data_IF_719248235211
#
_entry.id   IF_719248235211
#
_cell.length_a   1.000
_cell.length_b   1.000
_cell.length_c   1.000
_cell.angle_alpha   90.00
_cell.angle_beta   90.00
_cell.angle_gamma   90.00
#
_symmetry.space_group_name_H-M   'P 1'
#
loop_
_entity.id
_entity.type
_entity.pdbx_description
1 polymer ?
#
# COMPACT_ATOMS: atom_id res chain seq x y z
N UNK A 1 19.08 7.07 96.80
CA UNK A 1 20.71 6.82 96.68
C UNK A 1 21.51 6.08 95.65
N UNK A 2 21.64 7.20 94.77
CA UNK A 2 22.89 6.86 93.71
C UNK A 2 22.71 6.24 92.84
N UNK A 3 22.53 7.08 91.52
CA UNK A 3 23.93 6.96 90.18
C UNK A 3 23.54 5.63 89.08
N UNK A 4 23.09 6.12 88.49
CA UNK A 4 23.77 6.85 87.00
C UNK A 4 24.30 5.66 86.31
N UNK A 5 24.38 4.92 85.34
CA UNK A 5 25.28 4.96 83.98
C UNK A 5 24.70 5.09 82.86
N UNK A 6 25.19 5.58 82.16
CA UNK A 6 24.34 5.78 80.38
C UNK A 6 25.84 4.91 79.37
N UNK A 7 25.12 4.05 78.81
CA UNK A 7 26.05 3.27 78.06
C UNK A 7 24.95 3.86 76.52
N UNK A 8 25.55 4.90 75.36
CA UNK A 8 24.75 5.24 74.45
C UNK A 8 25.84 3.80 73.30
N UNK A 9 24.69 3.40 72.61
CA UNK A 9 25.10 2.66 71.60
C UNK A 9 25.09 3.30 70.07
N UNK A 10 25.99 3.48 69.45
CA UNK A 10 25.87 3.64 67.69
C UNK A 10 25.51 3.08 67.00
N UNK A 11 24.66 3.36 66.75
CA UNK A 11 24.24 2.08 65.38
C UNK A 11 24.36 2.47 63.90
N UNK A 12 25.41 2.05 63.41
CA UNK A 12 25.59 2.86 61.99
C UNK A 12 24.39 2.28 61.09
N UNK A 13 24.19 3.45 60.61
CA UNK A 13 23.63 2.83 59.45
C UNK A 13 24.16 2.54 58.26
N UNK A 14 24.23 1.74 57.51
CA UNK A 14 25.09 1.07 56.50
C UNK A 14 23.91 1.60 55.37
N UNK A 15 24.01 2.70 54.34
CA UNK A 15 23.55 2.91 53.62
C UNK A 15 24.13 2.15 52.18
N UNK A 16 23.53 1.22 51.86
CA UNK A 16 23.31 0.15 50.71
C UNK A 16 22.99 1.21 49.57
N UNK A 17 23.60 1.99 48.60
CA UNK A 17 23.32 2.61 47.11
C UNK A 17 23.16 1.37 46.68
N UNK A 18 21.55 0.90 46.69
CA UNK A 18 21.52 0.02 45.28
C UNK A 18 21.48 0.80 43.76
N UNK A 19 22.35 0.23 42.74
CA UNK A 19 22.21 0.85 41.39
C UNK A 19 21.24 1.10 40.87
N UNK A 20 20.62 2.27 40.45
CA UNK A 20 19.60 2.24 39.90
C UNK A 20 19.63 1.60 38.48
N UNK A 21 18.78 0.44 38.27
CA UNK A 21 19.04 -0.51 36.83
C UNK A 21 18.07 0.41 35.81
N UNK A 22 18.09 1.48 35.14
CA UNK A 22 18.09 2.17 33.95
C UNK A 22 17.69 1.21 33.04
N UNK A 23 16.47 0.49 33.15
CA UNK A 23 15.55 -0.16 32.20
C UNK A 23 15.22 0.25 31.04
N UNK A 24 15.72 -0.05 29.62
CA UNK A 24 15.41 0.89 28.51
C UNK A 24 13.83 1.28 28.63
N UNK A 25 12.95 2.29 29.05
CA UNK A 25 11.97 2.50 28.60
C UNK A 25 11.76 2.77 27.40
N UNK A 26 12.37 2.00 26.04
CA UNK A 26 12.37 1.96 24.59
C UNK A 26 11.91 1.22 23.95
N UNK A 27 10.18 0.77 23.63
CA UNK A 27 9.70 0.38 22.45
C UNK A 27 8.37 0.14 22.47
N UNK A 28 7.47 0.70 23.35
CA UNK A 28 5.78 0.26 23.00
C UNK A 28 5.41 2.23 22.57
N UNK A 29 5.90 2.92 23.02
CA UNK A 29 5.80 4.35 21.97
C UNK A 29 5.86 4.52 20.85
N UNK A 30 7.03 4.08 20.08
CA UNK A 30 7.64 4.09 18.68
C UNK A 30 6.42 3.10 18.45
N UNK A 31 6.14 1.80 18.25
CA UNK A 31 5.17 1.03 17.78
C UNK A 31 3.81 1.46 17.69
N UNK A 32 3.32 1.91 18.87
CA UNK A 32 1.76 2.64 18.93
C UNK A 32 1.70 4.07 18.00
N UNK A 33 2.52 4.86 17.45
CA UNK A 33 2.96 5.95 16.78
C UNK A 33 2.93 5.57 15.59
N UNK A 34 3.74 4.09 15.17
CA UNK A 34 3.72 3.67 13.91
C UNK A 34 2.20 3.19 13.31
N UNK A 35 1.57 2.69 14.46
CA UNK A 35 0.53 2.20 13.96
C UNK A 35 -0.87 3.14 14.03
N UNK A 36 -0.37 4.21 14.62
CA UNK A 36 -1.64 4.99 14.07
C UNK A 36 -1.21 6.37 12.75
N UNK A 37 -0.26 5.99 13.42
CA UNK A 37 0.67 6.61 11.64
C UNK A 37 0.11 5.95 10.20
N UNK A 38 0.09 4.61 10.17
CA UNK A 38 -0.20 3.61 9.33
C UNK A 38 -1.53 3.96 8.91
N UNK A 39 -2.55 3.72 9.93
CA UNK A 39 -4.14 3.69 10.20
C UNK A 39 -4.39 4.97 9.61
N UNK A 40 -3.78 6.14 9.30
CA UNK A 40 -4.14 7.24 9.20
C UNK A 40 -3.86 7.38 7.63
N UNK A 41 -3.09 7.21 7.20
CA UNK A 41 -2.49 6.63 5.84
C UNK A 41 -3.29 5.95 5.20
N UNK A 42 -4.01 4.88 5.47
CA UNK A 42 -5.00 3.92 5.12
C UNK A 42 -6.49 4.26 4.51
N UNK A 43 -6.71 5.61 6.14
CA UNK A 43 -8.33 6.95 5.94
C UNK A 43 -7.71 7.54 4.61
N UNK A 44 -6.59 7.97 4.28
CA UNK A 44 -6.35 9.24 3.38
C UNK A 44 -6.33 8.41 2.28
N UNK A 45 -5.80 7.12 1.72
CA UNK A 45 -5.83 6.13 0.49
C UNK A 45 -7.78 6.24 0.24
N UNK A 46 -8.64 5.49 1.56
CA UNK A 46 -9.88 5.06 1.01
C UNK A 46 -10.48 6.55 0.40
N UNK A 47 -10.13 7.35 1.49
CA UNK A 47 -10.84 8.69 0.64
C UNK A 47 -10.79 9.57 -0.32
N UNK A 48 -9.30 9.07 -0.92
CA UNK A 48 -8.94 9.30 -2.61
C UNK A 48 -9.31 8.61 -3.36
N UNK A 49 -9.56 6.90 -2.91
CA UNK A 49 -9.94 5.60 -3.84
C UNK A 49 -11.50 6.46 -3.79
N UNK A 50 -12.42 6.66 -2.77
CA UNK A 50 -13.99 7.35 -3.01
C UNK A 50 -14.21 8.56 -3.56
N UNK A 51 -13.08 9.27 -4.08
CA UNK A 51 -13.38 10.80 -4.50
C UNK A 51 -13.28 10.09 -6.34
N UNK A 52 -12.60 9.34 -6.67
CA UNK A 52 -12.39 8.68 -7.77
C UNK A 52 -13.82 8.06 -8.21
N UNK A 53 -14.14 6.95 -6.79
CA UNK A 53 -14.97 6.15 -7.30
C UNK A 53 -16.80 7.54 -7.71
N UNK A 54 -16.85 8.01 -6.90
CA UNK A 54 -17.55 9.44 -6.76
C UNK A 54 -17.66 9.87 -8.70
N UNK A 55 -16.43 10.51 -8.50
CA UNK A 55 -16.44 11.36 -10.03
C UNK A 55 -16.75 10.12 -11.14
N UNK A 56 -16.09 8.65 -10.70
CA UNK A 56 -16.41 7.75 -12.18
C UNK A 56 -17.79 7.34 -12.56
N UNK A 57 -18.77 7.26 -11.05
CA UNK A 57 -20.05 7.02 -11.06
C UNK A 57 -21.06 8.34 -12.16
N UNK A 58 -20.33 9.68 -11.57
CA UNK A 58 -21.04 10.81 -12.27
C UNK A 58 -20.35 10.52 -13.75
N UNK A 59 -19.39 10.16 -14.29
CA UNK A 59 -18.91 9.78 -15.66
C UNK A 59 -19.61 8.51 -16.32
N UNK A 60 -20.05 7.89 -15.34
CA UNK A 60 -21.20 6.65 -15.65
C UNK A 60 -22.28 6.84 -16.16
N UNK A 61 -23.14 8.27 -15.73
CA UNK A 61 -24.26 9.27 -16.20
C UNK A 61 -24.27 8.58 -17.36
N UNK A 62 -25.89 7.93 -17.39
CA UNK A 62 -26.17 8.21 -19.17
C UNK A 62 -25.42 6.87 -20.03
N UNK A 63 -24.60 5.95 -19.47
CA UNK A 63 -24.15 5.12 -20.18
C UNK A 63 -24.70 3.72 -20.03
N UNK A 64 -25.27 2.89 -20.15
CA UNK A 64 -25.51 1.67 -20.63
C UNK A 64 -24.35 0.67 -20.18
N UNK A 65 -24.83 0.13 -19.06
CA UNK A 65 -23.50 -0.50 -18.97
C UNK A 65 -23.62 -2.22 -19.61
N UNK A 66 -22.78 -2.73 -19.62
CA UNK A 66 -23.30 -4.12 -20.97
C UNK A 66 -23.57 -5.27 -20.15
N UNK A 67 -24.69 -5.61 -20.49
CA UNK A 67 -25.30 -6.88 -19.56
C UNK A 67 -24.75 -8.00 -19.43
N UNK A 68 -24.73 -9.32 -19.55
CA UNK A 68 -24.43 -10.45 -19.38
C UNK A 68 -24.81 -11.17 -20.47
N UNK A 69 -23.91 -11.52 -21.54
CA UNK A 69 -24.06 -12.42 -22.82
C UNK A 69 -24.19 -10.75 -23.88
N UNK A 70 -23.56 -9.56 -23.32
CA UNK A 70 -22.99 -8.40 -24.40
C UNK A 70 -21.66 -8.92 -25.08
N UNK A 71 -21.62 -8.46 -26.78
CA UNK A 71 -20.75 -8.79 -27.37
C UNK A 71 -19.00 -8.05 -26.89
N UNK A 72 -18.40 -8.71 -27.24
CA UNK A 72 -16.59 -8.04 -26.49
C UNK A 72 -16.63 -6.67 -27.74
N UNK A 73 -17.45 -6.33 -28.57
CA UNK A 73 -17.38 -5.16 -29.55
C UNK A 73 -18.17 -3.74 -28.40
N UNK A 74 -19.27 -4.60 -27.87
CA UNK A 74 -20.32 -3.55 -26.65
C UNK A 74 -19.75 -3.19 -25.74
N UNK A 75 -19.10 -4.55 -25.09
CA UNK A 75 -17.59 -4.09 -24.04
C UNK A 75 -17.17 -3.11 -24.14
N UNK A 76 -15.97 -3.08 -25.47
CA UNK A 76 -15.28 -2.35 -25.77
C UNK A 76 -15.89 -1.23 -25.92
N UNK A 77 -16.74 -0.71 -26.57
CA UNK A 77 -17.69 0.44 -26.86
C UNK A 77 -17.75 1.28 -25.58
N UNK A 78 -18.38 0.52 -24.27
CA UNK A 78 -18.61 0.48 -23.08
C UNK A 78 -17.64 0.86 -22.55
N UNK A 79 -16.63 0.62 -22.43
CA UNK A 79 -15.15 1.07 -21.78
C UNK A 79 -14.74 2.33 -21.89
N UNK A 80 -14.62 1.92 -23.62
CA UNK A 80 -14.33 3.88 -24.12
C UNK A 80 -14.64 4.85 -23.89
N UNK A 81 -16.16 4.90 -24.25
CA UNK A 81 -17.31 5.85 -23.31
C UNK A 81 -17.12 6.37 -22.18
N UNK A 82 -16.76 5.40 -21.05
CA UNK A 82 -16.71 5.59 -19.31
C UNK A 82 -15.21 6.15 -19.57
N UNK A 83 -14.22 5.66 -20.59
CA UNK A 83 -12.56 6.54 -20.41
C UNK A 83 -12.93 7.89 -20.60
N UNK A 84 -13.48 8.24 -21.67
CA UNK A 84 -13.45 9.52 -22.37
C UNK A 84 -13.78 10.28 -21.35
N UNK A 85 -15.08 9.89 -20.29
CA UNK A 85 -15.99 10.88 -19.75
C UNK A 85 -15.06 10.96 -18.16
N UNK A 86 -14.57 10.10 -18.04
CA UNK A 86 -13.69 10.03 -17.26
C UNK A 86 -12.47 10.72 -17.49
N UNK A 87 -11.73 10.81 -18.30
CA UNK A 87 -10.88 11.70 -18.94
C UNK A 87 -11.54 13.28 -18.63
N UNK A 88 -12.35 13.12 -19.23
CA UNK A 88 -13.24 14.73 -19.56
C UNK A 88 -13.56 15.35 -17.83
N UNK A 89 -13.39 14.55 -17.20
CA UNK A 89 -14.20 14.60 -15.79
C UNK A 89 -12.84 15.13 -14.81
N UNK A 90 -11.84 14.39 -15.08
CA UNK A 90 -9.96 14.34 -14.63
C UNK A 90 -9.72 15.72 -15.30
N UNK A 91 -9.53 16.71 -15.36
CA UNK A 91 -8.64 17.81 -15.25
C UNK A 91 -7.32 17.21 -15.22
N UNK A 92 -6.13 17.50 -15.13
CA UNK A 92 -4.61 17.23 -15.29
C UNK A 92 -4.57 15.95 -13.89
N UNK A 93 -4.80 15.13 -14.27
CA UNK A 93 -4.43 13.83 -13.54
C UNK A 93 -2.64 13.70 -13.14
N UNK A 94 -2.30 13.21 -12.12
CA UNK A 94 -1.38 13.08 -11.47
C UNK A 94 -0.69 11.70 -11.22
N UNK A 95 0.22 11.82 -11.50
CA UNK A 95 0.94 10.09 -10.62
C UNK A 95 0.94 10.72 -8.90
N UNK A 96 0.11 9.73 -8.20
CA UNK A 96 0.65 9.90 -6.83
C UNK A 96 -0.81 11.01 -5.96
N UNK A 97 -2.20 11.25 -7.28
CA UNK A 97 -3.31 11.70 -6.98
C UNK A 97 -3.48 10.96 -5.76
N UNK A 98 -3.72 9.00 -6.27
CA UNK A 98 -3.96 8.67 -4.95
C UNK A 98 -2.99 7.63 -4.29
N UNK A 99 -2.24 7.86 -5.32
CA UNK A 99 -0.67 7.08 -4.16
C UNK A 99 0.04 8.31 -3.81
N UNK A 100 -0.37 9.21 -2.95
CA UNK A 100 -0.06 10.11 -1.96
C UNK A 100 1.50 9.56 -1.42
N UNK A 101 3.03 10.32 -1.29
CA UNK A 101 3.90 9.76 -0.49
C UNK A 101 3.93 8.85 0.22
N UNK A 102 3.14 9.62 1.43
CA UNK A 102 3.07 9.12 2.82
C UNK A 102 2.32 7.21 1.98
N UNK A 103 1.59 7.01 1.22
CA UNK A 103 0.59 5.74 0.68
C UNK A 103 1.47 5.28 -0.01
N UNK A 104 2.30 5.85 -1.14
CA UNK A 104 3.56 4.92 -1.96
C UNK A 104 4.77 4.58 -0.66
N UNK A 105 4.93 4.78 0.18
CA UNK A 105 5.87 4.50 1.31
C UNK A 105 5.40 3.74 1.86
N UNK A 106 3.99 3.18 2.40
CA UNK A 106 2.93 2.60 3.37
C UNK A 106 2.94 1.11 2.27
N UNK A 107 2.33 1.56 1.08
CA UNK A 107 2.23 0.36 -0.20
C UNK A 107 3.66 -0.44 -0.40
N UNK A 108 4.76 0.62 -0.60
CA UNK A 108 6.25 -0.39 -0.49
C UNK A 108 6.59 -1.33 0.45
N UNK A 109 6.12 -0.82 1.56
CA UNK A 109 6.87 -1.32 2.83
C UNK A 109 5.56 -2.61 2.94
N UNK A 110 4.59 -2.68 2.72
CA UNK A 110 3.13 -3.87 2.98
C UNK A 110 3.65 -4.75 1.82
N UNK A 111 4.16 -4.27 0.43
CA UNK A 111 4.47 -5.00 -0.67
C UNK A 111 6.06 -5.91 -0.12
N UNK A 112 6.92 -5.09 0.72
CA UNK A 112 7.71 -5.60 0.75
C UNK A 112 7.86 -7.30 1.72
N UNK A 113 6.82 -6.91 2.36
CA UNK A 113 6.84 -7.72 3.62
C UNK A 113 6.92 -9.06 3.50
N UNK A 114 5.91 -9.74 2.05
CA UNK A 114 6.36 -11.19 1.73
C UNK A 114 7.83 -11.78 0.90
N UNK A 115 8.47 -10.48 0.83
CA UNK A 115 9.78 -11.02 -0.28
C UNK A 115 10.65 -11.30 1.08
N UNK A 116 10.19 -11.15 2.81
CA UNK A 116 11.53 -10.95 3.51
C UNK A 116 11.05 -12.61 4.59
N UNK A 117 9.51 -12.82 4.33
CA UNK A 117 8.75 -14.17 4.33
C UNK A 117 9.65 -15.16 3.86
N UNK A 118 9.44 -16.41 4.46
CA UNK A 118 9.76 -17.93 3.86
C UNK A 118 9.47 -17.96 2.06
N UNK A 119 8.11 -17.62 1.94
CA UNK A 119 8.21 -17.45 0.66
C UNK A 119 8.99 -16.20 -0.63
N UNK A 120 9.35 -15.86 -0.31
CA UNK A 120 10.41 -14.57 -0.94
C UNK A 120 11.28 -15.16 -1.98
N UNK A 121 11.32 -16.56 -2.04
CA UNK A 121 12.11 -17.24 -3.02
C UNK A 121 11.17 -17.30 -4.00
N UNK A 122 9.99 -17.70 -4.32
CA UNK A 122 8.71 -18.31 -4.81
C UNK A 122 7.81 -17.58 -5.23
N UNK A 123 7.80 -16.20 -4.91
CA UNK A 123 7.32 -15.08 -5.20
C UNK A 123 8.82 -14.50 -6.43
N UNK A 124 9.95 -14.16 -5.78
CA UNK A 124 10.75 -13.64 -7.23
C UNK A 124 11.09 -14.91 -8.11
N UNK A 125 10.55 -16.14 -7.87
CA UNK A 125 10.56 -16.64 -8.96
C UNK A 125 9.16 -16.76 -10.39
N UNK A 126 8.46 -16.50 -9.89
CA UNK A 126 6.97 -16.51 -10.42
C UNK A 126 6.99 -15.00 -10.88
N UNK A 127 7.62 -14.12 -10.40
CA UNK A 127 7.75 -12.31 -11.20
C UNK A 127 8.80 -12.69 -12.38
N UNK A 128 9.81 -13.53 -12.20
CA UNK A 128 10.90 -13.96 -13.16
C UNK A 128 10.32 -14.81 -14.50
N UNK A 129 9.33 -15.52 -13.71
CA UNK A 129 8.40 -16.57 -15.39
C UNK A 129 7.46 -15.74 -15.79
N UNK A 130 7.23 -14.75 -15.20
CA UNK A 130 6.22 -13.51 -16.02
C UNK A 130 6.98 -12.97 -16.97
N UNK A 131 6.50 -13.18 -18.12
CA UNK A 131 7.12 -12.24 -19.48
C UNK A 131 7.49 -11.17 -19.23
N UNK A 132 9.17 -10.52 -19.10
CA UNK A 132 9.18 -9.43 -18.98
C UNK A 132 8.72 -7.87 -19.97
N UNK A 133 7.43 -7.31 -19.64
CA UNK A 133 6.76 -6.74 -20.59
C UNK A 133 8.05 -5.16 -20.46
N UNK A 134 8.70 -5.38 -21.67
CA UNK A 134 10.07 -4.12 -21.71
C UNK A 134 9.18 -2.67 -22.63
N UNK A 135 9.39 -2.01 -21.76
CA UNK A 135 9.43 -1.07 -22.44
C UNK A 135 7.62 -0.64 -22.71
N UNK A 136 6.95 -0.92 -21.78
CA UNK A 136 5.65 -0.09 -21.58
C UNK A 136 5.84 1.29 -21.03
N UNK A 137 5.47 2.14 -21.29
CA UNK A 137 4.87 3.39 -21.22
C UNK A 137 3.92 2.96 -20.32
N UNK A 138 3.55 3.18 -18.92
CA UNK A 138 2.49 3.53 -18.92
C UNK A 138 2.12 5.11 -18.05
N UNK A 139 0.79 5.44 -18.23
CA UNK A 139 0.58 6.82 -18.44
C UNK A 139 -1.26 7.05 -17.42
N UNK A 140 -1.23 7.95 -16.03
CA UNK A 140 -2.33 7.91 -15.41
C UNK A 140 -3.03 8.33 -16.34
N UNK A 141 -4.41 8.40 -16.06
CA UNK A 141 -5.60 8.14 -17.51
C UNK A 141 -5.71 7.64 -18.83
N UNK A 142 -4.31 7.16 -18.87
CA UNK A 142 -4.40 6.06 -20.35
C UNK A 142 -4.96 4.81 -20.30
N UNK A 143 -5.33 3.74 -20.87
CA UNK A 143 -5.66 2.55 -21.20
C UNK A 143 -4.59 1.73 -21.02
N UNK A 144 -4.93 0.88 -20.20
CA UNK A 144 -4.57 -0.08 -19.41
C UNK A 144 -4.22 -1.04 -20.62
N UNK A 145 -2.74 -1.42 -21.37
CA UNK A 145 -2.27 -2.13 -22.27
C UNK A 145 -2.74 -3.50 -22.21
N UNK A 146 -3.27 -4.27 -22.89
CA UNK A 146 -3.64 -5.97 -23.42
C UNK A 146 -2.55 -6.46 -22.84
N UNK A 147 -1.30 -6.14 -23.17
CA UNK A 147 0.34 -6.82 -23.15
C UNK A 147 0.35 -7.13 -21.76
N UNK A 148 0.43 -5.94 -20.81
CA UNK A 148 0.37 -5.95 -19.51
C UNK A 148 -0.70 -7.17 -18.40
N UNK A 149 -1.97 -7.25 -19.33
CA UNK A 149 -2.66 -7.95 -18.74
C UNK A 149 -2.70 -9.94 -18.74
N UNK A 150 -1.32 -10.19 -19.60
CA UNK A 150 -1.07 -11.29 -19.37
C UNK A 150 -0.14 -11.53 -18.35
N UNK A 151 0.41 -10.66 -17.76
CA UNK A 151 1.23 -10.56 -16.56
C UNK A 151 0.39 -11.54 -14.92
N UNK A 152 0.90 -12.34 -14.54
CA UNK A 152 0.40 -12.92 -13.64
C UNK A 152 0.93 -11.85 -12.32
N UNK A 153 0.49 -11.14 -11.24
CA UNK A 153 0.80 -11.12 -10.41
C UNK A 153 0.53 -12.01 -9.18
N UNK A 154 1.55 -12.70 -8.41
CA UNK A 154 1.15 -13.45 -7.16
C UNK A 154 0.34 -12.55 -6.49
N UNK A 155 -0.88 -13.56 -5.79
CA UNK A 155 -2.57 -12.87 -4.88
C UNK A 155 -1.28 -12.25 -3.49
N UNK A 156 -0.11 -13.13 -3.21
CA UNK A 156 0.25 -12.93 -1.84
C UNK A 156 0.82 -11.77 -2.01
N UNK A 157 1.26 -11.01 -3.18
CA UNK A 157 1.84 -9.61 -3.04
C UNK A 157 0.72 -8.39 -2.40
N UNK A 158 -0.65 -8.62 -3.35
CA UNK A 158 -1.68 -7.81 -3.12
C UNK A 158 -2.19 -7.88 -1.84
N UNK A 159 -2.21 -9.11 -0.76
CA UNK A 159 -2.49 -9.95 0.18
C UNK A 159 -2.96 -8.52 1.58
N UNK A 160 -1.81 -7.68 1.83
CA UNK A 160 -1.78 -6.96 2.60
C UNK A 160 -2.21 -5.52 1.92
N UNK A 161 -2.67 -5.17 1.22
CA UNK A 161 -2.95 -4.00 0.86
C UNK A 161 -4.39 -3.51 0.73
N UNK A 162 -5.35 -2.31 1.41
CA UNK A 162 -6.56 -1.98 1.41
C UNK A 162 -7.30 -2.71 0.35
N UNK A 163 -8.24 -3.14 0.99
CA UNK A 163 -9.77 -3.54 -0.07
C UNK A 163 -10.07 -2.62 -1.01
N UNK A 164 -10.53 -2.93 -2.52
CA UNK A 164 -10.91 -1.91 -2.94
C UNK A 164 -11.94 -2.06 -3.13
N UNK A 165 -13.16 -1.29 -3.71
CA UNK A 165 -14.35 -1.30 -4.38
C UNK A 165 -14.24 -2.04 -5.66
N UNK A 166 -15.60 -2.57 -5.81
CA UNK A 166 -15.60 -3.05 -7.49
C UNK A 166 -15.37 -2.08 -8.55
N UNK A 167 -14.90 -2.84 -9.45
CA UNK A 167 -14.57 -2.50 -10.48
C UNK A 167 -12.95 -1.83 -10.49
N UNK A 168 -12.09 -1.38 -9.89
CA UNK A 168 -10.46 -1.21 -8.92
C UNK A 168 -10.21 -2.81 -8.69
N UNK A 169 -8.87 -2.36 -9.03
CA UNK A 169 -8.17 -3.32 -8.84
C UNK A 169 -6.58 -2.89 -8.48
N UNK A 170 -5.92 -3.86 -8.39
CA UNK A 170 -4.43 -3.77 -8.50
C UNK A 170 -3.62 -4.57 -9.44
N UNK A 171 -2.94 -3.65 -9.90
CA UNK A 171 -1.94 -4.73 -11.42
C UNK A 171 -0.27 -4.59 -10.63
N UNK A 172 -0.05 -5.38 -10.99
CA UNK A 172 1.61 -5.39 -11.16
C UNK A 172 2.31 -5.61 -12.56
N UNK A 173 2.84 -4.25 -12.92
CA UNK A 173 3.42 -4.12 -14.71
C UNK A 173 5.19 -4.03 -14.15
N UNK A 174 5.74 -5.15 -14.48
CA UNK A 174 7.12 -4.72 -14.32
C UNK A 174 6.91 -4.71 -12.62
N UNK A 175 8.07 -3.35 -12.85
CA UNK A 175 8.12 -3.24 -10.58
C UNK A 175 6.83 -1.96 -10.55
N UNK A 176 6.39 -1.71 -11.06
CA UNK A 176 5.05 -0.58 -10.77
C UNK A 176 3.67 -1.19 -10.25
N UNK A 177 3.31 -0.74 -9.61
CA UNK A 177 1.95 -0.84 -9.09
C UNK A 177 0.92 0.08 -9.64
N UNK A 178 0.03 -0.49 -10.34
CA UNK A 178 -0.97 -0.17 -11.21
C UNK A 178 -2.36 -0.05 -10.44
N UNK A 179 -2.94 0.82 -9.99
CA UNK A 179 -4.49 1.34 -9.86
C UNK A 179 -5.21 1.30 -11.32
N UNK A 180 -6.05 0.22 -10.99
CA UNK A 180 -6.59 -0.41 -12.38
C UNK A 180 -8.48 0.30 -12.37
N UNK A 181 -8.94 0.79 -13.07
CA UNK A 181 -10.33 0.97 -13.20
C UNK A 181 -11.01 0.30 -14.73
N UNK A 182 -11.22 -1.09 -13.57
CA UNK A 182 -11.45 -2.32 -15.25
C UNK A 182 -12.33 -2.48 -15.77
N UNK A 183 -13.78 -1.79 -15.60
CA UNK A 183 -15.08 -1.58 -16.03
C UNK A 183 -14.17 -0.10 -17.44
N UNK A 184 -13.40 0.88 -16.98
CA UNK A 184 -12.90 1.79 -17.93
C UNK A 184 -12.16 1.16 -19.11
N UNK A 185 -11.25 0.03 -18.17
CA UNK A 185 -10.10 -0.06 -18.98
C UNK A 185 -8.88 0.88 -18.70
N UNK A 186 -9.21 1.41 -17.26
CA UNK A 186 -8.36 3.36 -17.70
C UNK A 186 -7.36 3.08 -16.20
N UNK A 187 -6.10 3.90 -16.42
CA UNK A 187 -5.03 3.48 -15.78
C UNK A 187 -5.46 4.70 -14.47
N UNK A 188 -5.54 4.86 -13.23
CA UNK A 188 -6.47 5.63 -11.96
C UNK A 188 -5.14 6.06 -11.60
N UNK A 189 -4.11 5.41 -11.66
CA UNK A 189 -2.77 5.98 -10.70
C UNK A 189 -1.61 4.77 -10.53
N UNK A 190 -0.36 5.35 -10.61
CA UNK A 190 0.46 4.46 -10.47
C UNK A 190 1.67 4.58 -9.27
N UNK A 191 1.93 3.81 -9.06
CA UNK A 191 3.16 3.76 -7.97
C UNK A 191 4.19 3.40 -8.49
N UNK A 192 5.42 3.75 -8.81
CA UNK A 192 6.70 3.12 -9.59
C UNK A 192 7.31 2.81 -8.91
N UNK A 193 8.60 1.58 -9.11
CA UNK A 193 9.24 0.95 -7.65
C UNK A 193 8.36 0.41 -6.64
N UNK A 194 7.55 -0.29 -6.78
CA UNK A 194 6.64 -0.51 -6.09
C UNK A 194 7.13 -2.36 -5.27
N UNK A 195 7.91 -2.77 -6.13
CA UNK A 195 8.61 -4.07 -6.03
C UNK A 195 10.01 -3.77 -5.60
N UNK A 196 10.24 -4.61 -4.15
CA UNK A 196 11.82 -4.15 -4.10
C UNK A 196 13.04 -4.81 -5.41
N UNK A 197 13.88 -3.96 -5.35
CA UNK A 197 15.23 -4.20 -6.41
C UNK A 197 15.70 -5.36 -6.45
N UNK A 198 15.78 -6.42 -7.50
CA UNK A 198 15.96 -7.55 -7.52
C UNK A 198 17.30 -8.06 -6.95
N UNK A 199 17.55 -8.03 -6.19
CA UNK A 199 19.60 -8.37 -5.98
C UNK A 199 19.61 -9.12 -6.84
N UNK A 200 20.37 -8.94 -7.62
CA UNK A 200 21.09 -9.95 -8.90
C UNK A 200 22.59 -10.16 -7.86
N UNK A 201 22.38 -11.72 -8.06
CA UNK A 201 23.07 -12.14 -6.73
C UNK A 201 24.67 -12.01 -7.60
N UNK A 202 25.63 -11.78 -6.47
CA UNK A 202 26.77 -11.58 -6.69
C UNK A 202 27.16 -13.02 -6.95
#
# INVERSE_FOLDING_TARGET
MTILNRAAAWVLAANSLLPAQNAPLQDKSTKQVSVNQDSLTIQDFAKRVDAYVKLRKLAQAGLSAPKSGSSAAEVKQYQASLAQNIRAARTQPKPGDVFSPPIAQLFRKLIATPFRSGDGGNIRASLRHAEPVRDLKLDVNGEYPQVAALQSTPPTLLSDLPKLPADLEYRIVGRELVLLDSAANLIVDLLPDALPASQSGR
#
